data_IF_669656331543
#
_entry.id   IF_669656331543
#
_cell.length_a   1.000
_cell.length_b   1.000
_cell.length_c   1.000
_cell.angle_alpha   90.00
_cell.angle_beta   90.00
_cell.angle_gamma   90.00
#
_symmetry.space_group_name_H-M   'P 1'
#
loop_
_entity.id
_entity.type
_entity.pdbx_description
1 polymer ?
#
# COMPACT_ATOMS: atom_id res chain seq x y z
N UNK A 1 11.30 14.51 -18.42
CA UNK A 1 11.94 14.28 -17.37
C UNK A 1 11.97 14.70 -16.03
N UNK A 2 11.46 16.53 -16.32
CA UNK A 2 11.09 17.39 -15.27
C UNK A 2 9.49 16.62 -14.34
N UNK A 3 8.64 16.37 -14.84
CA UNK A 3 7.67 15.84 -14.36
C UNK A 3 8.02 14.55 -13.08
N UNK A 4 8.70 13.78 -13.81
CA UNK A 4 8.97 12.37 -12.81
C UNK A 4 9.47 13.00 -11.44
N UNK A 5 10.52 13.88 -11.83
CA UNK A 5 11.75 14.03 -10.38
C UNK A 5 10.08 15.08 -9.82
N UNK A 6 9.66 16.12 -10.18
CA UNK A 6 8.26 16.43 -9.40
C UNK A 6 7.12 15.39 -8.78
N UNK A 7 6.41 14.76 -9.39
CA UNK A 7 6.20 13.77 -8.82
C UNK A 7 6.66 13.21 -7.68
N UNK A 8 7.77 12.54 -7.54
CA UNK A 8 8.99 12.17 -6.62
C UNK A 8 8.89 12.72 -5.75
N UNK A 9 9.27 14.28 -5.63
CA UNK A 9 9.10 15.46 -4.14
C UNK A 9 7.78 15.51 -4.03
N UNK A 10 6.84 15.58 -4.77
CA UNK A 10 5.49 15.23 -4.34
C UNK A 10 5.00 14.25 -3.29
N UNK A 11 5.48 12.91 -3.73
CA UNK A 11 5.63 11.96 -3.02
C UNK A 11 6.02 12.06 -1.67
N UNK A 12 7.45 12.20 -1.39
CA UNK A 12 8.10 12.51 -0.20
C UNK A 12 7.46 13.67 0.77
N UNK A 13 6.65 14.41 0.35
CA UNK A 13 5.95 15.03 1.12
C UNK A 13 4.89 15.06 1.79
N UNK A 14 3.95 14.06 0.84
CA UNK A 14 2.80 13.53 1.20
C UNK A 14 2.99 12.20 2.40
N UNK A 15 4.14 11.54 2.23
CA UNK A 15 4.65 10.32 2.79
C UNK A 15 4.94 11.03 4.25
N UNK A 16 5.52 12.28 4.71
CA UNK A 16 5.98 12.70 5.19
C UNK A 16 5.78 12.10 6.70
N UNK A 17 5.68 12.13 8.16
CA UNK A 17 5.23 11.72 9.22
C UNK A 17 4.47 12.58 9.26
N UNK A 18 3.03 13.08 9.91
CA UNK A 18 2.81 13.85 10.63
C UNK A 18 0.84 13.49 10.12
N UNK A 19 -0.34 14.10 10.56
CA UNK A 19 -1.54 14.59 10.96
C UNK A 19 -2.02 15.05 9.89
N UNK A 20 -1.42 15.60 9.38
CA UNK A 20 -1.66 16.96 7.47
C UNK A 20 -0.65 16.48 6.62
N UNK A 21 -1.39 17.19 5.51
CA UNK A 21 -0.80 17.12 4.26
C UNK A 21 -1.32 17.83 3.57
N UNK A 22 -0.51 18.32 2.51
CA UNK A 22 -0.47 20.05 2.22
C UNK A 22 -1.77 19.62 0.98
N UNK A 23 -2.62 20.14 0.79
CA UNK A 23 -3.46 20.08 -0.28
C UNK A 23 -2.90 20.71 -1.64
N UNK A 24 -2.08 21.40 -1.55
CA UNK A 24 -1.98 22.20 -3.20
C UNK A 24 -0.59 21.05 -3.91
N UNK A 25 -0.16 20.42 -3.00
CA UNK A 25 1.04 19.26 -3.09
C UNK A 25 0.21 17.42 -3.65
N UNK A 26 -1.01 17.50 -3.11
CA UNK A 26 -2.38 16.50 -3.08
C UNK A 26 -2.58 16.88 -4.81
N UNK A 27 -3.15 18.18 -5.01
CA UNK A 27 -3.76 18.54 -6.18
C UNK A 27 -3.10 18.48 -7.25
N UNK A 28 -2.06 18.82 -7.58
CA UNK A 28 -0.74 18.56 -8.30
C UNK A 28 -0.19 17.57 -8.42
N UNK A 29 -0.17 16.23 -7.25
CA UNK A 29 0.30 14.83 -7.43
C UNK A 29 -0.86 14.35 -8.34
N UNK A 30 -2.22 14.65 -8.25
CA UNK A 30 -3.67 14.13 -9.13
C UNK A 30 -3.50 14.65 -10.43
N UNK A 31 -3.15 15.82 -11.09
CA UNK A 31 -2.50 16.22 -11.85
C UNK A 31 -1.27 15.33 -12.75
N UNK A 32 -0.86 14.94 -12.20
CA UNK A 32 1.01 14.55 -12.81
C UNK A 32 0.67 13.23 -13.66
N UNK A 33 -0.39 12.94 -12.54
CA UNK A 33 -0.36 10.79 -12.67
C UNK A 33 -1.35 10.84 -13.62
N UNK A 34 -1.19 10.09 -14.88
CA UNK A 34 -1.80 9.13 -15.99
C UNK A 34 -3.05 8.28 -14.89
N UNK A 35 -4.54 9.08 -14.78
CA UNK A 35 -5.70 7.99 -14.89
C UNK A 35 -5.51 6.65 -15.13
N UNK A 36 -6.04 5.61 -14.46
CA UNK A 36 -6.11 4.27 -15.05
C UNK A 36 -7.42 4.11 -15.29
N UNK A 37 -8.24 3.71 -16.34
CA UNK A 37 -9.42 4.23 -16.67
C UNK A 37 -10.36 2.60 -15.39
N UNK A 38 -11.29 3.17 -14.79
CA UNK A 38 -11.85 2.13 -13.56
C UNK A 38 -12.42 0.78 -13.76
N UNK A 39 -11.62 0.08 -13.48
CA UNK A 39 -12.37 -1.21 -13.67
C UNK A 39 -12.95 -2.04 -12.18
N UNK A 40 -14.49 -2.41 -12.47
CA UNK A 40 -15.33 -2.89 -11.74
C UNK A 40 -14.74 -3.82 -10.61
N UNK A 41 -13.52 -4.71 -10.86
CA UNK A 41 -13.16 -5.58 -9.98
C UNK A 41 -11.50 -5.29 -10.50
N UNK A 42 -10.87 -5.03 -8.93
CA UNK A 42 -9.69 -5.54 -8.82
C UNK A 42 -9.28 -6.18 -8.20
N UNK A 43 -8.31 -7.69 -7.81
CA UNK A 43 -7.97 -8.08 -6.74
C UNK A 43 -6.31 -8.20 -6.75
N UNK A 44 -5.80 -7.73 -5.75
CA UNK A 44 -4.31 -7.86 -5.52
C UNK A 44 -3.87 -8.56 -4.18
N UNK A 45 -3.66 -9.72 -4.35
CA UNK A 45 -3.47 -10.64 -3.05
C UNK A 45 -2.27 -11.20 -2.85
N UNK A 46 -1.69 -11.45 -1.83
CA UNK A 46 -0.92 -12.11 -1.57
C UNK A 46 -1.23 -13.56 -0.51
N UNK A 47 -1.25 -14.33 -1.36
CA UNK A 47 -1.48 -15.51 -0.77
C UNK A 47 -0.25 -15.91 0.20
N UNK A 48 0.07 -16.21 1.08
CA UNK A 48 0.52 -16.55 1.94
C UNK A 48 0.68 -18.22 2.14
N UNK A 49 0.83 -19.20 1.33
CA UNK A 49 0.25 -20.09 1.99
C UNK A 49 1.40 -21.07 2.85
N UNK A 50 0.92 -21.45 4.01
CA UNK A 50 2.42 -22.50 5.12
C UNK A 50 1.98 -23.96 4.57
N UNK A 51 2.89 -24.16 4.20
CA UNK A 51 3.24 -25.91 3.74
C UNK A 51 2.82 -26.42 5.03
N UNK A 52 2.06 -28.08 4.90
CA UNK A 52 2.02 -28.70 6.26
C UNK A 52 3.52 -28.70 6.95
N UNK A 53 3.82 -28.60 8.20
CA UNK A 53 4.37 -29.09 8.52
C UNK A 53 4.68 -30.64 8.92
N UNK A 54 6.01 -30.46 8.41
CA UNK A 54 6.99 -32.25 8.22
C UNK A 54 7.46 -32.42 9.73
N UNK A 55 6.84 -33.42 10.30
CA UNK A 55 7.69 -33.55 11.44
C UNK A 55 8.94 -34.65 10.63
N UNK A 56 9.97 -34.68 11.17
CA UNK A 56 10.94 -35.45 10.62
C UNK A 56 11.99 -35.96 11.89
N UNK A 57 11.75 -37.05 11.48
CA UNK A 57 12.76 -37.83 13.39
C UNK A 57 14.50 -37.58 12.25
N UNK A 58 15.39 -36.94 12.76
CA UNK A 58 16.57 -37.16 12.38
C UNK A 58 16.94 -38.40 13.94
N UNK A 59 18.11 -39.16 13.60
CA UNK A 59 18.79 -40.09 14.19
C UNK A 59 19.72 -39.39 15.17
N UNK A 60 19.05 -39.27 16.42
CA UNK A 60 20.43 -39.19 17.33
C UNK A 60 20.00 -37.46 18.27
N UNK A 61 19.00 -36.72 17.94
CA UNK A 61 18.56 -35.47 18.16
C UNK A 61 16.88 -35.94 18.39
N UNK A 62 16.08 -35.67 19.04
CA UNK A 62 14.50 -35.24 19.74
C UNK A 62 13.89 -35.16 18.42
N UNK A 63 12.69 -35.21 18.36
CA UNK A 63 11.76 -34.35 17.70
C UNK A 63 11.77 -32.95 17.42
N UNK A 64 11.96 -33.15 15.90
CA UNK A 64 12.46 -31.01 15.54
C UNK A 64 11.10 -30.54 14.87
N UNK A 65 10.62 -29.91 15.94
CA UNK A 65 9.78 -28.65 15.03
C UNK A 65 10.21 -28.18 13.36
N UNK A 66 9.86 -28.38 12.22
CA UNK A 66 10.92 -27.65 11.06
C UNK A 66 9.45 -26.97 10.92
N UNK A 67 9.28 -25.46 10.95
CA UNK A 67 8.09 -24.55 10.60
C UNK A 67 8.61 -24.53 9.12
N UNK A 68 7.32 -24.92 7.64
CA UNK A 68 7.81 -24.96 6.91
C UNK A 68 7.99 -23.96 5.67
N UNK A 69 8.05 -24.13 5.26
CA UNK A 69 8.80 -22.73 4.25
C UNK A 69 7.49 -21.83 3.80
N UNK A 70 7.50 -20.61 4.21
CA UNK A 70 6.38 -20.11 3.75
C UNK A 70 6.06 -19.72 2.79
N UNK A 71 5.69 -20.55 1.56
CA UNK A 71 5.63 -19.90 0.38
C UNK A 71 4.62 -18.79 -0.22
N UNK A 72 5.14 -17.65 -0.53
CA UNK A 72 4.36 -16.74 -0.71
C UNK A 72 4.11 -16.34 -2.15
N UNK A 73 2.73 -16.25 -2.74
CA UNK A 73 2.39 -16.56 -3.79
C UNK A 73 1.48 -14.91 -4.25
N UNK A 74 2.36 -14.34 -4.74
CA UNK A 74 1.23 -12.84 -5.18
C UNK A 74 0.25 -13.29 -6.24
N UNK A 75 -0.69 -13.18 -6.10
CA UNK A 75 -2.16 -13.26 -7.58
C UNK A 75 -2.85 -11.76 -7.57
N UNK A 76 -2.09 -11.65 -8.83
CA UNK A 76 -2.52 -10.09 -8.99
C UNK A 76 -3.67 -10.22 -10.04
N UNK A 77 -4.94 -10.36 -10.08
CA UNK A 77 -6.09 -10.21 -11.19
C UNK A 77 -6.82 -8.89 -11.70
N UNK A 78 -6.40 -8.33 -12.52
CA UNK A 78 -7.07 -7.26 -13.08
C UNK A 78 -6.28 -5.76 -12.58
N UNK A 79 -5.24 -6.00 -11.93
CA UNK A 79 -4.42 -4.82 -11.26
C UNK A 79 -3.87 -3.13 -12.07
N UNK A 80 -4.27 -2.49 -11.39
CA UNK A 80 -4.30 -1.10 -12.22
C UNK A 80 -2.23 -0.92 -12.74
N UNK A 81 -2.60 -0.18 -13.75
CA UNK A 81 -1.12 -0.44 -14.39
C UNK A 81 -0.14 1.03 -13.04
N UNK A 82 0.57 0.04 -12.34
CA UNK A 82 2.10 0.54 -11.82
C UNK A 82 2.50 1.59 -12.41
N UNK A 83 2.46 2.80 -12.05
CA UNK A 83 4.18 3.58 -12.70
C UNK A 83 4.89 3.59 -10.93
N UNK A 84 6.09 3.01 -11.77
CA UNK A 84 7.16 3.02 -10.36
C UNK A 84 7.47 4.75 -10.62
N UNK A 85 7.87 5.21 -9.59
CA UNK A 85 8.21 6.28 -9.50
C UNK A 85 9.32 6.51 -7.98
N UNK A 86 10.42 6.70 -8.20
CA UNK A 86 11.58 6.93 -7.45
C UNK A 86 11.65 5.23 -6.97
N UNK A 87 11.20 5.05 -5.37
CA UNK A 87 11.02 3.93 -5.07
C UNK A 87 9.74 3.81 -4.70
N UNK A 88 8.49 4.32 -5.11
CA UNK A 88 6.95 4.23 -5.34
C UNK A 88 6.63 3.51 -5.85
N UNK A 89 5.72 2.48 -6.47
CA UNK A 89 4.98 2.16 -7.20
C UNK A 89 3.44 2.97 -6.57
N UNK A 90 3.12 3.69 -8.19
CA UNK A 90 1.81 4.45 -7.87
C UNK A 90 0.49 3.82 -8.76
N UNK A 91 -0.69 3.78 -8.28
CA UNK A 91 -1.47 3.22 -8.77
C UNK A 91 -2.35 4.29 -8.79
N UNK A 92 -2.77 4.91 -10.18
CA UNK A 92 -4.24 5.86 -10.63
C UNK A 92 -5.38 5.58 -10.52
N UNK A 93 -6.23 5.24 -9.75
CA UNK A 93 -7.86 5.02 -10.41
C UNK A 93 -8.58 6.40 -10.06
N UNK A 94 -10.01 6.60 -10.61
CA UNK A 94 -10.58 7.56 -10.25
C UNK A 94 -11.30 7.42 -8.86
N UNK A 95 -10.76 9.07 -7.97
CA UNK A 95 -10.88 9.27 -6.61
C UNK A 95 -10.08 8.62 -5.90
N UNK A 96 -8.58 7.67 -6.22
CA UNK A 96 -8.14 7.35 -5.23
C UNK A 96 -6.42 7.32 -5.58
N UNK A 97 -5.36 7.65 -5.52
CA UNK A 97 -4.19 7.06 -5.76
C UNK A 97 -3.36 6.40 -4.43
N UNK A 98 -3.07 4.83 -5.07
CA UNK A 98 -2.64 4.34 -3.93
C UNK A 98 -0.85 4.35 -4.38
N UNK A 99 -0.28 4.51 -3.40
CA UNK A 99 1.18 4.52 -3.17
C UNK A 99 1.87 3.50 -2.23
N UNK A 100 2.84 2.61 -2.99
CA UNK A 100 3.21 1.47 -2.06
C UNK A 100 4.95 1.61 -2.26
N UNK A 101 5.67 1.29 -0.80
CA UNK A 101 6.75 1.29 -1.68
C UNK A 101 7.46 0.20 -1.69
N UNK A 102 8.09 0.63 -2.72
CA UNK A 102 8.66 -0.66 -3.66
C UNK A 102 9.78 -1.84 -2.71
N UNK A 103 10.43 -1.61 -1.60
CA UNK A 103 11.26 -2.49 -0.71
C UNK A 103 10.06 -3.27 0.32
N UNK A 104 8.72 -2.74 -0.08
CA UNK A 104 7.83 -3.49 1.34
C UNK A 104 7.96 -5.36 0.98
N UNK A 105 8.04 -5.51 -0.17
CA UNK A 105 7.92 -6.88 -0.47
C UNK A 105 9.18 -7.97 0.57
N UNK A 106 10.17 -7.30 1.03
CA UNK A 106 10.92 -7.62 2.04
C UNK A 106 10.56 -7.37 3.84
N UNK A 107 9.84 -6.89 3.85
CA UNK A 107 9.39 -7.25 5.36
C UNK A 107 8.23 -8.04 5.05
N UNK A 108 8.47 -8.75 6.47
CA UNK A 108 7.54 -10.02 7.48
C UNK A 108 6.23 -8.79 7.84
N UNK A 109 5.88 -7.10 8.41
CA UNK A 109 5.01 -6.85 8.73
C UNK A 109 4.84 -6.06 7.42
N UNK A 110 3.60 -5.71 6.74
CA UNK A 110 2.83 -5.37 6.11
C UNK A 110 2.59 -3.69 5.97
N UNK A 111 2.15 -3.64 7.44
CA UNK A 111 1.33 -2.19 8.33
C UNK A 111 2.51 -0.94 7.42
N UNK A 112 1.76 0.48 7.64
CA UNK A 112 2.41 1.55 7.14
C UNK A 112 3.73 1.23 5.58
N UNK A 113 3.34 -0.13 4.90
CA UNK A 113 4.35 -0.34 3.74
C UNK A 113 3.41 0.27 2.44
N UNK A 114 2.13 0.82 2.80
CA UNK A 114 1.33 1.51 1.44
C UNK A 114 0.20 2.20 1.89
N UNK A 115 0.26 3.24 0.93
CA UNK A 115 -1.40 4.46 2.02
C UNK A 115 -1.97 4.58 0.58
N UNK A 116 -3.25 5.31 0.70
CA UNK A 116 -4.36 5.89 0.08
C UNK A 116 -4.36 7.14 -0.21
N UNK A 117 -4.39 7.96 -1.34
CA UNK A 117 -4.49 9.70 -1.06
C UNK A 117 -5.91 9.00 -1.98
N UNK A 118 -7.10 9.62 -1.14
CA UNK A 118 -8.27 10.05 -1.43
C UNK A 118 -8.54 11.56 -2.06
N UNK A 119 -9.42 11.36 -2.88
CA UNK A 119 -10.25 12.35 -3.63
C UNK A 119 -11.35 12.67 -4.30
N UNK A 120 -12.15 13.89 -4.50
CA UNK A 120 -13.34 13.78 -4.84
C UNK A 120 -13.19 13.44 -6.75
N UNK A 121 -13.29 12.96 -7.26
CA UNK A 121 -12.62 12.37 -8.54
C UNK A 121 -13.68 14.00 -9.66
N UNK A 122 -14.50 14.26 -8.73
CA UNK A 122 -15.61 15.49 -9.82
C UNK A 122 -14.65 16.55 -9.79
N UNK A 123 -14.02 16.82 -8.71
CA UNK A 123 -13.61 18.08 -8.62
C UNK A 123 -11.87 17.91 -8.57
N UNK A 124 -11.22 17.03 -8.34
CA UNK A 124 -10.11 16.96 -7.75
C UNK A 124 -9.76 17.28 -6.50
N UNK A 125 -10.50 17.34 -5.57
CA UNK A 125 -10.06 17.74 -3.96
C UNK A 125 -9.74 16.78 -3.31
N UNK A 126 -8.74 16.68 -3.18
CA UNK A 126 -8.18 16.03 -1.84
C UNK A 126 -9.03 15.94 -0.41
N UNK A 127 -9.35 14.36 0.09
CA UNK A 127 -9.92 14.51 1.16
C UNK A 127 -9.48 14.00 2.62
N UNK A 128 -8.97 12.90 2.08
CA UNK A 128 -8.00 11.73 2.88
C UNK A 128 -7.03 11.47 2.94
N UNK A 129 -5.89 10.94 3.75
CA UNK A 129 -4.69 9.77 3.41
C UNK A 129 -5.57 8.61 4.74
N UNK A 130 -5.27 7.74 3.59
CA UNK A 130 -5.45 6.42 4.67
C UNK A 130 -3.98 5.48 4.80
N UNK A 131 -3.49 4.29 5.62
CA UNK A 131 -2.33 4.02 5.76
C UNK A 131 -3.02 2.45 5.83
N UNK A 132 -2.40 1.57 5.23
CA UNK A 132 -2.45 0.10 5.42
C UNK A 132 -2.00 0.04 6.84
N UNK A 133 -2.66 -0.83 7.43
CA UNK A 133 -2.59 -2.17 8.40
C UNK A 133 -3.15 -3.43 8.58
N UNK A 134 -2.05 -4.07 8.40
CA UNK A 134 -2.25 -5.42 8.54
C UNK A 134 -2.85 -6.03 9.66
N UNK A 135 -3.87 -6.95 9.90
CA UNK A 135 -4.55 -7.34 10.40
C UNK A 135 -4.90 -8.90 10.32
N UNK A 136 -5.24 -9.52 11.74
CA UNK A 136 -5.05 -10.98 11.82
C UNK A 136 -6.80 -11.44 11.99
N UNK A 137 -7.57 -12.12 11.23
CA UNK A 137 -8.63 -12.76 11.70
C UNK A 137 -8.36 -14.04 11.79
N UNK A 138 -9.34 -14.37 13.49
CA UNK A 138 -8.90 -15.83 14.09
C UNK A 138 -10.67 -16.20 14.00
N UNK A 139 -10.47 -17.50 13.48
CA UNK A 139 -11.53 -18.11 13.35
C UNK A 139 -11.18 -19.81 13.67
N UNK A 140 -11.61 -20.24 14.79
CA UNK A 140 -11.59 -21.31 15.51
C UNK A 140 -9.91 -21.66 15.48
N UNK A 141 -9.36 -22.42 14.60
CA UNK A 141 -7.97 -23.03 14.24
C UNK A 141 -7.23 -22.00 12.91
N UNK A 142 -8.32 -21.63 11.97
CA UNK A 142 -7.77 -20.88 11.57
C UNK A 142 -6.96 -19.22 11.45
N UNK A 143 -5.89 -18.81 10.84
CA UNK A 143 -5.45 -16.97 11.02
C UNK A 143 -5.29 -17.00 9.62
N UNK A 144 -5.92 -15.85 9.24
CA UNK A 144 -6.14 -15.28 8.16
C UNK A 144 -5.22 -13.68 8.42
N UNK A 145 -4.34 -13.21 7.66
CA UNK A 145 -3.68 -12.01 7.40
C UNK A 145 -4.57 -11.57 6.78
N UNK A 146 -4.87 -10.27 6.46
CA UNK A 146 -5.31 -9.48 6.02
C UNK A 146 -4.58 -7.81 5.90
N UNK A 147 -4.66 -7.20 5.13
CA UNK A 147 -4.52 -5.54 5.02
C UNK A 147 -5.69 -4.51 5.05
N UNK A 148 -5.97 -4.04 5.85
CA UNK A 148 -6.84 -2.89 5.72
C UNK A 148 -6.35 -1.62 6.01
N UNK A 149 -7.52 -0.78 5.15
CA UNK A 149 -6.71 0.87 5.24
C UNK A 149 -7.36 1.72 6.30
N UNK A 150 -6.55 2.41 7.07
CA UNK A 150 -7.10 2.99 8.49
C UNK A 150 -7.13 4.34 8.20
N UNK A 151 -8.04 5.41 9.05
CA UNK A 151 -7.93 7.11 8.46
C UNK A 151 -6.33 7.59 9.00
N UNK A 152 -5.23 8.60 8.00
CA UNK A 152 -4.08 8.45 8.59
C UNK A 152 -4.14 9.98 8.83
N UNK A 153 -4.40 10.60 7.64
CA UNK A 153 -3.93 12.08 7.54
C UNK A 153 -5.21 13.13 6.78
N UNK A 154 -5.22 14.16 6.97
CA UNK A 154 -6.22 14.93 6.64
C UNK A 154 -5.80 16.11 5.61
N UNK A 155 -6.17 16.95 4.87
CA UNK A 155 -5.92 17.87 4.24
C UNK A 155 -5.73 19.39 5.01
N UNK A 156 -4.07 19.65 4.64
CA UNK A 156 -4.36 21.36 5.86
C UNK A 156 -5.22 22.17 5.42
N UNK A 157 -6.06 22.49 6.59
CA UNK A 157 -6.49 23.53 6.01
C UNK A 157 -6.18 25.03 6.06
N UNK A 158 -4.77 24.93 5.98
CA UNK A 158 -4.50 26.02 6.54
C UNK A 158 -4.06 26.81 4.34
N UNK A 159 -4.65 28.00 4.21
CA UNK A 159 -5.10 28.40 2.89
C UNK A 159 -3.24 28.84 2.75
N UNK A 160 -2.52 28.25 1.86
CA UNK A 160 -1.38 28.83 1.32
C UNK A 160 -1.42 30.50 0.90
N UNK A 161 -1.10 31.19 1.93
CA UNK A 161 -1.05 33.09 1.34
C UNK A 161 -1.27 33.44 2.66
N UNK A 162 0.37 33.92 3.08
CA UNK A 162 0.80 34.91 3.63
C UNK A 162 2.41 34.93 4.22
N UNK A 163 3.22 35.10 3.55
CA UNK A 163 4.70 35.55 3.97
C UNK A 163 5.32 36.39 2.86
#
# INVERSE_FOLDING_TARGET
MAARLEAHTLLDRLVEDGETFARDDAVRLIGLIPVAPRRRFSFTGVFKSRGPGLRGQAAGIGDVELDGESREKQVSWNAPSAHRIGGYGVTHTPGQIGIELMWAETREEQSGQSCLLLYDPATGEPQAMQIAVQRTLTLLFLRLAYVSYVPWKKPSTARAGQG
#
